data_IF_890107793644
#
_entry.id   IF_890107793644
#
_cell.length_a   1.000
_cell.length_b   1.000
_cell.length_c   1.000
_cell.angle_alpha   90.00
_cell.angle_beta   90.00
_cell.angle_gamma   90.00
#
_symmetry.space_group_name_H-M   'P 1'
#
loop_
_entity.id
_entity.type
_entity.pdbx_description
1 polymer ?
#
# COMPACT_ATOMS: atom_id res chain seq x y z
N UNK A 1 15.79 24.55 27.63
CA UNK A 1 14.40 24.28 26.75
C UNK A 1 14.15 22.88 27.71
N UNK A 2 13.10 22.88 28.39
CA UNK A 2 12.33 21.58 29.06
C UNK A 2 12.24 20.96 28.01
N UNK A 3 12.60 19.84 28.13
CA UNK A 3 12.58 18.03 27.51
C UNK A 3 10.94 17.78 27.39
N UNK A 4 10.52 17.95 26.03
CA UNK A 4 9.13 17.41 25.78
C UNK A 4 9.24 15.94 26.56
N UNK A 5 8.43 15.87 27.42
CA UNK A 5 8.69 14.26 28.29
C UNK A 5 7.53 12.76 27.17
N UNK A 6 8.18 12.90 26.31
CA UNK A 6 8.14 11.67 25.05
C UNK A 6 7.97 10.37 25.43
N UNK A 7 6.58 9.99 25.65
CA UNK A 7 7.04 8.82 25.99
C UNK A 7 7.71 7.36 25.41
N UNK A 8 8.46 6.19 26.34
CA UNK A 8 9.64 5.53 25.72
C UNK A 8 8.98 5.28 24.74
N UNK A 9 7.97 4.69 24.53
CA UNK A 9 7.70 3.49 23.49
C UNK A 9 7.23 4.28 22.21
N UNK A 10 7.03 6.02 22.20
CA UNK A 10 7.31 6.69 20.91
C UNK A 10 8.98 6.85 20.60
N UNK A 11 9.74 7.09 21.43
CA UNK A 11 11.28 7.07 21.17
C UNK A 11 11.82 5.83 20.58
N UNK A 12 11.16 4.67 20.77
CA UNK A 12 11.47 3.24 20.40
C UNK A 12 10.78 2.64 18.65
N UNK A 13 9.95 3.73 18.57
CA UNK A 13 9.60 3.68 17.21
C UNK A 13 10.44 4.31 16.24
N UNK A 14 11.13 5.79 16.40
CA UNK A 14 12.05 6.36 15.67
C UNK A 14 13.19 5.50 15.62
N UNK A 15 13.31 4.59 16.31
CA UNK A 15 14.94 4.52 16.41
C UNK A 15 15.10 3.33 15.19
N UNK A 16 16.62 3.42 14.15
CA UNK A 16 16.32 2.08 13.47
C UNK A 16 16.73 0.66 14.29
N UNK A 17 16.02 -0.30 13.48
CA UNK A 17 16.09 -1.67 13.86
C UNK A 17 16.68 -2.60 12.25
N UNK A 18 18.32 -2.71 12.53
CA UNK A 18 18.51 -3.45 11.19
C UNK A 18 18.99 -5.30 11.66
N UNK A 19 17.67 -6.05 12.17
CA UNK A 19 17.78 -7.16 12.43
C UNK A 19 16.36 -7.33 12.08
N UNK A 20 15.41 -7.00 11.52
CA UNK A 20 14.15 -7.95 11.35
C UNK A 20 14.16 -9.32 10.54
N UNK A 21 13.61 -10.35 11.12
CA UNK A 21 13.60 -11.64 10.49
C UNK A 21 11.96 -11.27 9.65
N UNK A 22 12.19 -11.86 8.30
CA UNK A 22 11.74 -11.81 7.52
C UNK A 22 10.31 -13.17 7.32
N UNK A 23 8.97 -12.80 7.49
CA UNK A 23 8.11 -13.81 7.72
C UNK A 23 6.74 -13.05 6.43
N UNK A 24 5.59 -13.76 6.43
CA UNK A 24 4.19 -13.45 5.82
C UNK A 24 3.66 -12.31 6.63
N UNK A 25 3.48 -11.40 5.87
CA UNK A 25 3.24 -9.99 6.27
C UNK A 25 1.88 -9.69 6.59
N UNK A 26 1.09 -9.35 7.66
CA UNK A 26 0.14 -8.53 7.89
C UNK A 26 0.02 -7.52 8.09
N UNK A 27 -0.47 -6.62 7.42
CA UNK A 27 -0.50 -5.11 7.45
C UNK A 27 1.50 -4.81 7.85
N UNK A 28 2.26 -5.05 6.74
CA UNK A 28 3.57 -4.61 6.92
C UNK A 28 4.36 -5.42 7.76
N UNK A 29 3.56 -5.80 8.77
CA UNK A 29 4.77 -6.29 10.23
C UNK A 29 3.65 -8.00 10.30
N UNK A 30 5.27 -8.23 10.55
CA UNK A 30 5.54 -9.52 10.27
C UNK A 30 4.60 -10.72 10.85
N UNK A 31 3.87 -11.55 10.52
CA UNK A 31 3.10 -12.35 11.11
C UNK A 31 3.69 -13.55 11.76
N UNK A 32 4.64 -14.22 11.90
CA UNK A 32 5.13 -15.58 12.53
C UNK A 32 5.79 -14.91 13.81
N UNK A 33 7.17 -13.82 13.54
CA UNK A 33 7.84 -13.45 14.48
C UNK A 33 7.18 -12.49 14.88
N UNK A 34 5.91 -11.53 14.77
CA UNK A 34 5.65 -10.88 15.50
C UNK A 34 4.35 -10.56 16.08
N UNK A 35 3.30 -10.86 15.21
CA UNK A 35 2.01 -10.90 15.52
C UNK A 35 1.62 -12.30 16.42
N UNK A 36 2.18 -13.77 15.97
CA UNK A 36 1.90 -14.62 16.92
C UNK A 36 2.44 -14.50 18.07
N UNK A 37 3.68 -14.31 18.20
CA UNK A 37 4.19 -13.97 19.63
C UNK A 37 3.52 -13.47 20.76
N UNK A 38 3.55 -12.12 19.74
CA UNK A 38 2.02 -11.15 20.93
C UNK A 38 1.01 -11.62 21.16
N UNK A 39 0.19 -12.09 19.91
CA UNK A 39 -0.84 -12.76 20.50
C UNK A 39 -0.97 -14.19 21.02
N UNK A 40 0.24 -14.88 21.37
CA UNK A 40 0.28 -15.77 22.44
C UNK A 40 0.32 -15.39 23.51
N UNK A 41 1.31 -14.39 23.65
CA UNK A 41 1.70 -13.99 24.92
C UNK A 41 0.13 -12.99 25.36
N UNK A 42 -0.69 -12.25 24.88
CA UNK A 42 -1.78 -11.64 25.49
C UNK A 42 -2.87 -12.93 25.61
N UNK A 43 -2.80 -13.43 24.95
CA UNK A 43 -3.70 -15.24 25.10
C UNK A 43 -3.49 -15.24 26.69
N UNK A 44 -2.34 -15.55 27.02
CA UNK A 44 -1.36 -16.50 27.85
C UNK A 44 -1.72 -15.63 29.42
N UNK A 45 -1.80 -14.23 29.39
CA UNK A 45 -2.15 -13.05 30.26
C UNK A 45 -3.89 -13.15 30.53
N UNK A 46 -4.49 -13.44 29.43
CA UNK A 46 -5.71 -13.43 29.48
C UNK A 46 -6.24 -11.89 29.07
N UNK A 47 -5.54 -11.16 28.16
CA UNK A 47 -5.81 -10.32 27.67
C UNK A 47 -6.90 -9.91 26.21
N UNK A 48 -6.25 -11.36 25.81
CA UNK A 48 -7.16 -11.46 24.61
C UNK A 48 -7.88 -13.00 24.72
N UNK A 49 -8.59 -13.49 24.32
CA UNK A 49 -9.52 -14.86 23.90
C UNK A 49 -9.38 -15.51 22.52
N UNK A 50 -8.00 -15.17 22.16
CA UNK A 50 -8.07 -15.80 20.53
C UNK A 50 -8.17 -17.46 20.42
N UNK A 51 -8.94 -17.90 19.66
CA UNK A 51 -9.24 -18.99 19.49
C UNK A 51 -8.05 -20.30 19.17
N UNK A 52 -7.24 -21.14 20.01
CA UNK A 52 -6.16 -21.59 19.76
C UNK A 52 -5.68 -22.66 18.44
N UNK A 53 -7.03 -23.16 18.25
CA UNK A 53 -6.95 -22.91 15.81
C UNK A 53 -6.38 -22.28 15.63
N UNK A 54 -6.82 -20.71 16.00
CA UNK A 54 -6.14 -19.69 15.33
C UNK A 54 -4.88 -19.61 15.44
N UNK A 55 -4.36 -19.50 16.58
CA UNK A 55 -2.83 -19.03 16.91
C UNK A 55 -2.04 -20.08 16.39
N UNK A 56 -2.29 -21.75 16.20
CA UNK A 56 -2.03 -22.88 15.60
C UNK A 56 -1.95 -23.01 14.24
N UNK A 57 -2.95 -22.80 13.50
CA UNK A 57 -3.42 -22.52 12.18
C UNK A 57 -3.70 -21.21 11.96
N UNK A 58 -2.81 -20.02 11.96
CA UNK A 58 -2.89 -18.49 11.52
C UNK A 58 -3.03 -18.25 10.05
N UNK A 59 -2.75 -19.32 9.14
CA UNK A 59 -2.98 -19.55 7.77
C UNK A 59 -3.73 -20.71 7.25
N UNK A 60 -4.92 -20.05 6.41
CA UNK A 60 -5.68 -20.75 6.39
C UNK A 60 -6.27 -21.07 4.97
N UNK A 61 -6.79 -22.00 4.40
CA UNK A 61 -7.58 -21.82 3.20
C UNK A 61 -8.88 -20.86 3.07
N UNK A 62 -8.75 -20.49 1.87
CA UNK A 62 -10.34 -19.24 1.76
C UNK A 62 -10.82 -20.60 1.20
N UNK A 63 -12.35 -20.02 1.10
CA UNK A 63 -13.67 -20.77 0.61
C UNK A 63 -14.33 -20.07 0.52
N UNK A 64 -15.35 -20.46 -0.76
CA UNK A 64 -16.91 -19.46 -1.08
C UNK A 64 -18.05 -19.97 -0.37
N UNK A 65 -19.02 -19.49 -0.58
CA UNK A 65 -19.88 -19.44 0.59
C UNK A 65 -20.58 -20.87 0.26
N UNK A 66 -20.70 -21.40 -0.96
CA UNK A 66 -20.69 -22.64 -0.95
C UNK A 66 -19.89 -23.88 -0.36
N UNK A 67 -18.81 -23.65 0.13
CA UNK A 67 -17.95 -24.30 1.20
C UNK A 67 -16.99 -24.73 -0.02
N UNK A 68 -16.93 -24.32 -1.26
CA UNK A 68 -15.48 -25.00 -2.21
C UNK A 68 -14.19 -24.22 -1.49
N UNK A 69 -13.22 -24.57 -2.11
CA UNK A 69 -11.37 -23.87 -2.28
C UNK A 69 -12.05 -22.58 -3.16
N UNK A 70 -11.47 -21.69 -2.31
CA UNK A 70 -11.20 -20.58 -3.30
C UNK A 70 -9.65 -20.38 -4.22
N UNK A 71 -9.96 -20.10 -5.45
CA UNK A 71 -9.15 -20.19 -6.23
C UNK A 71 -8.64 -18.45 -7.07
N UNK A 72 -7.37 -18.16 -6.65
CA UNK A 72 -7.02 -16.76 -7.54
C UNK A 72 -7.27 -16.77 -9.32
N UNK A 73 -7.97 -15.79 -9.97
CA UNK A 73 -7.57 -15.77 -11.08
C UNK A 73 -6.32 -16.50 -11.54
N UNK A 74 -5.34 -16.83 -11.46
CA UNK A 74 -3.95 -17.23 -11.89
C UNK A 74 -3.92 -18.86 -11.27
N UNK A 75 -5.23 -19.43 -11.09
CA UNK A 75 -5.38 -20.87 -10.61
C UNK A 75 -5.25 -21.28 -9.46
N UNK A 76 -4.45 -20.87 -8.37
CA UNK A 76 -3.50 -20.32 -7.25
C UNK A 76 -4.76 -21.43 -6.12
N UNK A 77 -4.40 -21.72 -5.04
CA UNK A 77 -5.39 -21.40 -3.96
C UNK A 77 -5.14 -20.64 -3.15
N UNK A 78 -6.49 -19.69 -2.51
CA UNK A 78 -6.15 -18.57 -2.11
C UNK A 78 -6.14 -18.69 -0.06
N UNK A 79 -5.31 -18.28 0.12
CA UNK A 79 -4.86 -18.39 1.62
C UNK A 79 -5.17 -17.26 2.15
N UNK A 80 -5.66 -17.41 3.64
CA UNK A 80 -5.99 -15.92 4.29
C UNK A 80 -5.69 -16.17 5.13
N UNK A 81 -5.16 -15.42 6.50
CA UNK A 81 -5.57 -15.45 8.37
C UNK A 81 -6.50 -15.40 8.42
N UNK A 82 -6.39 -16.38 9.86
CA UNK A 82 -7.66 -16.54 10.27
C UNK A 82 -8.77 -15.62 11.37
N UNK A 83 -9.86 -15.44 10.61
CA UNK A 83 -10.73 -14.49 10.79
C UNK A 83 -10.11 -13.80 12.18
N UNK A 84 -10.23 -14.66 13.68
CA UNK A 84 -10.06 -14.33 14.69
C UNK A 84 -8.94 -13.00 15.32
N UNK A 85 -7.62 -13.49 14.61
CA UNK A 85 -6.15 -12.91 14.03
C UNK A 85 -6.11 -11.62 13.70
N UNK A 86 -7.07 -11.89 12.17
CA UNK A 86 -7.20 -10.80 11.37
C UNK A 86 -8.04 -9.69 12.29
N UNK A 87 -8.91 -9.78 13.16
CA UNK A 87 -9.86 -9.32 13.49
C UNK A 87 -8.94 -8.26 14.55
N UNK A 88 -8.26 -9.24 15.68
CA UNK A 88 -7.30 -8.75 16.42
C UNK A 88 -6.33 -7.95 15.94
N UNK A 89 -5.13 -8.11 14.72
CA UNK A 89 -4.84 -6.69 14.11
C UNK A 89 -5.28 -5.93 13.73
N UNK A 90 -6.78 -5.74 13.38
CA UNK A 90 -7.29 -4.92 12.98
C UNK A 90 -7.76 -3.91 14.13
N UNK A 91 -8.03 -4.14 15.24
CA UNK A 91 -8.35 -3.60 16.77
C UNK A 91 -6.65 -2.96 17.18
N UNK A 92 -5.68 -4.09 17.41
CA UNK A 92 -4.34 -3.31 17.55
C UNK A 92 -4.02 -2.04 16.34
N UNK A 93 -4.33 -2.20 15.22
CA UNK A 93 -4.21 -1.12 14.57
C UNK A 93 -5.05 0.25 14.46
N UNK A 94 -6.27 -0.15 14.91
CA UNK A 94 -7.21 1.08 15.07
C UNK A 94 -6.79 1.54 16.74
N UNK A 95 -6.03 0.92 17.51
CA UNK A 95 -5.90 1.49 18.60
C UNK A 95 -4.34 2.33 18.41
N UNK A 96 -3.30 1.61 18.01
CA UNK A 96 -2.40 2.16 17.43
C UNK A 96 -2.47 3.91 16.68
N UNK A 97 -3.21 3.60 15.76
CA UNK A 97 -3.55 4.94 14.77
C UNK A 97 -4.25 6.26 16.31
N UNK A 98 -5.07 5.31 16.63
CA UNK A 98 -5.84 6.47 17.67
C UNK A 98 -4.70 6.93 18.61
N UNK A 99 -3.68 6.28 19.13
CA UNK A 99 -2.70 6.99 20.07
C UNK A 99 -1.67 7.89 19.29
N UNK A 100 -1.24 7.55 17.86
CA UNK A 100 -0.78 8.53 17.52
C UNK A 100 -1.66 9.77 16.90
N UNK A 101 -2.59 9.67 16.98
CA UNK A 101 -3.29 11.08 16.74
C UNK A 101 -4.05 11.64 17.91
N UNK A 102 -3.79 11.08 19.52
CA UNK A 102 -3.95 11.79 20.27
C UNK A 102 -2.39 12.50 20.74
N UNK A 103 -1.26 11.86 20.54
CA UNK A 103 -0.52 12.26 20.27
C UNK A 103 0.26 13.53 19.59
N UNK A 104 -0.24 13.41 18.53
CA UNK A 104 -0.25 14.31 17.90
C UNK A 104 -1.13 16.08 18.00
N UNK A 105 -2.15 15.44 18.36
CA UNK A 105 -3.28 16.54 19.08
C UNK A 105 -2.82 16.96 20.51
N UNK A 106 -2.09 16.50 21.44
CA UNK A 106 -1.34 16.78 22.29
C UNK A 106 -0.27 17.86 22.16
N UNK A 107 0.10 17.44 21.28
CA UNK A 107 1.61 18.27 20.71
C UNK A 107 1.06 19.57 20.11
N UNK A 108 0.29 19.39 19.15
CA UNK A 108 -0.64 20.64 18.88
C UNK A 108 -1.36 21.38 19.22
N UNK A 109 -1.78 21.35 21.08
CA UNK A 109 -2.50 22.03 21.83
C UNK A 109 -1.07 22.47 22.73
N UNK A 110 -0.30 21.86 22.97
CA UNK A 110 0.59 21.96 24.38
C UNK A 110 1.62 23.09 23.92
N UNK A 111 2.19 22.63 22.56
CA UNK A 111 3.50 23.27 21.51
C UNK A 111 3.02 23.95 20.60
N UNK A 112 1.72 24.87 20.85
CA UNK A 112 0.91 25.71 19.59
C UNK A 112 1.61 25.74 18.20
N UNK A 113 2.76 27.02 19.09
CA UNK A 113 3.67 28.01 18.19
C UNK A 113 4.90 27.33 17.60
N UNK A 114 5.40 26.66 18.24
CA UNK A 114 6.30 25.43 17.74
C UNK A 114 5.91 24.55 16.56
N UNK A 115 4.77 23.69 16.81
CA UNK A 115 4.01 23.12 16.08
C UNK A 115 3.61 23.60 14.96
N UNK A 116 3.18 25.05 14.85
CA UNK A 116 2.99 26.03 14.04
C UNK A 116 4.16 26.36 13.36
N UNK A 117 5.04 26.66 13.60
CA UNK A 117 6.50 26.92 12.99
C UNK A 117 7.23 25.64 11.96
N UNK A 118 7.30 24.71 12.59
CA UNK A 118 7.44 23.05 12.22
C UNK A 118 6.43 23.05 10.86
N UNK A 119 5.50 23.36 11.01
CA UNK A 119 4.18 23.01 10.22
C UNK A 119 4.57 24.41 8.56
N UNK A 120 5.15 25.31 9.14
CA UNK A 120 5.17 26.63 8.12
C UNK A 120 6.98 26.17 7.49
N UNK A 121 7.69 25.39 8.19
CA UNK A 121 9.09 25.48 7.67
C UNK A 121 8.62 23.99 6.63
N UNK A 122 8.15 23.01 7.07
CA UNK A 122 8.01 21.83 6.61
C UNK A 122 6.99 22.05 4.95
N UNK A 123 6.24 23.13 4.87
CA UNK A 123 5.51 23.30 3.85
C UNK A 123 6.02 24.14 2.65
N UNK A 124 7.03 25.19 3.52
CA UNK A 124 8.13 26.07 2.65
C UNK A 124 9.05 25.40 1.94
N UNK A 125 9.52 24.02 2.44
CA UNK A 125 10.58 22.94 2.25
C UNK A 125 9.88 22.30 1.47
N UNK A 126 8.63 22.20 1.24
CA UNK A 126 8.12 21.04 0.54
C UNK A 126 7.77 21.60 -1.32
N UNK A 127 7.20 23.00 -0.93
CA UNK A 127 6.93 23.75 -2.17
C UNK A 127 7.77 23.32 -3.34
N UNK A 128 9.20 23.57 -3.48
CA UNK A 128 9.81 23.74 -4.82
C UNK A 128 9.83 22.52 -5.44
N UNK A 129 9.75 20.78 -4.11
CA UNK A 129 9.41 19.41 -4.47
C UNK A 129 8.40 19.71 -5.68
N UNK A 130 7.78 20.06 -4.98
CA UNK A 130 6.03 19.87 -5.67
C UNK A 130 6.01 20.70 -7.21
N UNK A 131 6.56 21.89 -7.16
CA UNK A 131 6.53 22.72 -8.31
C UNK A 131 7.48 22.09 -8.96
N UNK A 132 8.78 21.25 -8.63
CA UNK A 132 9.49 20.30 -10.01
C UNK A 132 8.41 19.37 -10.20
N UNK A 133 8.19 18.44 -9.67
CA UNK A 133 7.36 17.07 -9.65
C UNK A 133 6.16 17.58 -10.59
N UNK A 134 5.18 18.38 -10.45
CA UNK A 134 4.40 18.91 -11.31
C UNK A 134 4.59 19.31 -12.84
N UNK A 135 5.82 20.13 -12.83
CA UNK A 135 6.36 20.62 -14.33
C UNK A 135 6.86 18.95 -14.90
N UNK A 136 7.56 18.09 -14.21
CA UNK A 136 7.92 17.40 -14.61
C UNK A 136 6.91 15.78 -15.16
N UNK A 137 5.95 15.93 -14.79
CA UNK A 137 4.91 15.16 -14.98
C UNK A 137 3.81 16.10 -16.20
N UNK A 138 3.94 17.24 -16.23
CA UNK A 138 3.17 17.70 -17.43
C UNK A 138 4.02 17.40 -18.68
N UNK A 139 5.34 17.25 -18.66
CA UNK A 139 6.37 16.92 -19.66
C UNK A 139 6.17 15.64 -19.66
N UNK A 140 5.94 14.45 -18.82
CA UNK A 140 5.86 12.97 -19.21
C UNK A 140 4.34 12.98 -19.91
N UNK A 141 3.47 13.52 -19.42
CA UNK A 141 2.35 13.63 -20.32
C UNK A 141 2.11 14.38 -22.09
N UNK A 142 2.98 15.41 -22.28
CA UNK A 142 2.90 15.61 -23.20
C UNK A 142 4.00 14.47 -24.06
N UNK A 143 4.91 14.34 -23.93
CA UNK A 143 5.69 13.00 -24.41
C UNK A 143 4.85 12.11 -24.91
N UNK A 144 4.04 11.62 -23.54
CA UNK A 144 3.26 10.42 -24.32
C UNK A 144 1.65 10.42 -24.77
N UNK A 145 1.27 12.02 -25.00
CA UNK A 145 0.31 12.27 -26.45
C UNK A 145 0.90 12.59 -27.87
N UNK A 146 2.04 13.07 -27.98
CA UNK A 146 2.88 12.90 -29.22
C UNK A 146 3.53 11.95 -29.41
N UNK A 147 3.89 10.80 -28.75
CA UNK A 147 3.66 9.06 -28.76
C UNK A 147 2.90 8.76 -29.43
N UNK A 148 1.82 8.87 -28.86
CA UNK A 148 0.31 8.51 -28.96
C UNK A 148 -0.29 8.88 -30.27
N UNK A 149 -0.44 10.40 -30.61
CA UNK A 149 -0.35 10.97 -31.72
C UNK A 149 0.71 10.38 -32.87
N UNK A 150 1.73 9.75 -32.63
CA UNK A 150 2.43 9.38 -33.89
C UNK A 150 2.25 8.04 -34.22
N UNK A 151 1.70 7.04 -33.35
CA UNK A 151 1.65 5.95 -33.12
C UNK A 151 -0.09 6.17 -34.32
N UNK A 152 -0.63 6.82 -33.71
CA UNK A 152 -2.37 7.04 -34.51
C UNK A 152 -1.91 6.95 -35.85
N UNK A 153 -0.79 8.13 -36.28
CA UNK A 153 -0.80 8.96 -37.88
C UNK A 153 -0.08 7.48 -37.90
N UNK A 154 1.15 6.68 -37.60
CA UNK A 154 1.57 5.67 -38.67
C UNK A 154 0.86 4.47 -38.82
N UNK A 155 -0.27 4.03 -37.86
CA UNK A 155 -1.35 2.90 -37.60
C UNK A 155 -1.71 3.88 -39.35
N UNK A 156 -2.55 4.80 -39.27
CA UNK A 156 -3.21 5.07 -40.11
C UNK A 156 -3.00 5.49 -41.70
N UNK A 157 -1.38 5.69 -41.84
CA UNK A 157 -0.64 5.35 -42.96
C UNK A 157 -0.26 4.07 -43.27
N UNK A 158 -0.71 3.67 -42.42
CA UNK A 158 -0.07 1.67 -42.90
C UNK A 158 -1.56 1.22 -43.73
N UNK A 159 -2.96 1.51 -42.93
CA UNK A 159 -4.37 1.38 -43.32
C UNK A 159 -4.56 1.85 -44.58
N UNK A 160 -4.16 2.86 -44.70
CA UNK A 160 -4.37 3.89 -46.26
C UNK A 160 -3.41 3.07 -47.18
N UNK A 161 -2.24 2.51 -46.83
CA UNK A 161 -0.96 1.95 -47.81
C UNK A 161 -2.17 0.38 -48.12
N UNK A 162 -2.17 0.35 -46.80
CA UNK A 162 -2.98 -1.17 -47.09
C UNK A 162 -3.93 -1.36 -48.07
N UNK A 163 -4.98 -0.71 -48.19
CA UNK A 163 -6.01 -0.20 -48.94
C UNK A 163 -5.98 0.19 -49.97
N UNK A 164 -5.02 1.15 -50.91
CA UNK A 164 -4.37 1.39 -51.60
C UNK A 164 -3.92 -0.22 -52.54
N UNK A 165 -3.43 -0.43 -51.96
CA UNK A 165 -2.95 -2.03 -52.39
C UNK A 165 -3.71 -3.07 -53.05
N UNK A 166 -4.55 -3.37 -51.78
CA UNK A 166 -6.07 -3.82 -51.99
C UNK A 166 -7.25 -3.77 -53.29
N UNK A 167 -7.36 -2.15 -53.63
CA UNK A 167 -7.99 -1.65 -54.45
C UNK A 167 -6.64 -1.87 -55.90
N UNK A 168 -6.14 -2.10 -55.65
CA UNK A 168 -4.68 -2.00 -56.83
C UNK A 168 -4.76 -3.36 -57.49
N UNK A 169 -4.92 -4.45 -56.46
CA UNK A 169 -4.98 -6.00 -57.16
C UNK A 169 -6.78 -6.10 -57.14
N UNK A 170 -7.63 -5.60 -56.88
CA UNK A 170 -8.99 -5.90 -58.12
C UNK A 170 -8.99 -5.17 -59.33
N UNK A 171 -8.24 -4.59 -59.70
CA UNK A 171 -8.85 -3.91 -60.66
C UNK A 171 -7.90 -4.11 -61.84
N UNK A 172 -7.21 -5.76 -61.75
CA UNK A 172 -6.27 -6.17 -63.34
C UNK A 172 -7.72 -7.29 -63.25
N UNK A 173 -7.92 -6.89 -65.18
CA UNK A 173 -8.62 -7.82 -65.39
C UNK A 173 -8.24 -9.12 -66.38
N UNK A 174 -9.07 -10.29 -65.70
CA UNK A 174 -8.43 -11.48 -66.19
C UNK A 174 -8.34 -11.44 -67.66
N UNK A 175 -7.35 -11.36 -68.06
CA UNK A 175 -7.47 -12.19 -69.38
C UNK A 175 -7.31 -13.21 -70.23
#
# INVERSE_FOLDING_TARGET
MPKSNTPSYIKSLLAPNPKAQQGRRVWSIDLETVWLPFFTATNTTGDTAIPPDALGCPIRLAYDKDGSVKFSNAGRPVTRVAKPLADSVTLVRQNFVANLQRYAGQVAQQMKEEYGQQIKLAHSAGQPLIQHDKTELDRAIQLQLEEAMRQAQEESQEEEKEEAKAEEKELVPAG
#
